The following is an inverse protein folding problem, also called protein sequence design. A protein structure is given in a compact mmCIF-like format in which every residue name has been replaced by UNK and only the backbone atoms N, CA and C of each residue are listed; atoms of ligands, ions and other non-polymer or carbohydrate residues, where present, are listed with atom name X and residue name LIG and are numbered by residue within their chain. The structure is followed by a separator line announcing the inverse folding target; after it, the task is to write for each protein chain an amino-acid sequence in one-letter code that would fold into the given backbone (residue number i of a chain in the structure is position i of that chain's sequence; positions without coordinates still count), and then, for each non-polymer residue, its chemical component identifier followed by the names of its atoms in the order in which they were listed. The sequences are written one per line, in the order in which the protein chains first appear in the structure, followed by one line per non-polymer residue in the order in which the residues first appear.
data_IF_824821618084
#
_entry.id   IF_824821618084
#
_cell.length_a   1.000
_cell.length_b   1.000
_cell.length_c   1.000
_cell.angle_alpha   90.00
_cell.angle_beta   90.00
_cell.angle_gamma   90.00
#
_symmetry.space_group_name_H-M   'P 1'
#
loop_
_entity.id
_entity.type
_entity.pdbx_description
1 polymer ?
#
# COMPACT_ATOMS: atom_id res chain seq x y z
N UNK A 1 -13.83 6.56 4.03
CA UNK A 1 -14.77 7.71 4.74
C UNK A 1 -14.19 8.63 4.53
N UNK A 2 -13.01 8.94 4.30
CA UNK A 2 -12.27 10.21 4.23
C UNK A 2 -12.85 11.07 3.07
N UNK A 3 -13.31 10.32 1.55
CA UNK A 3 -13.57 11.99 0.66
C UNK A 3 -14.99 12.44 1.37
N UNK A 4 -15.96 11.16 1.64
CA UNK A 4 -17.28 12.11 2.09
C UNK A 4 -16.95 12.47 3.32
N UNK A 5 -16.82 12.67 4.60
CA UNK A 5 -16.67 13.05 5.87
C UNK A 5 -15.73 14.47 5.48
N UNK A 6 -14.72 14.98 4.60
CA UNK A 6 -13.96 16.04 4.51
C UNK A 6 -14.93 17.15 3.89
N UNK A 7 -15.84 17.77 4.57
CA UNK A 7 -16.59 18.62 3.77
C UNK A 7 -16.04 19.96 3.41
N UNK A 8 -14.77 20.37 3.31
CA UNK A 8 -14.15 21.87 3.67
C UNK A 8 -13.01 21.48 2.80
N UNK A 9 -12.57 20.48 2.00
CA UNK A 9 -11.50 20.27 1.40
C UNK A 9 -11.41 19.24 0.16
N UNK A 10 -11.71 19.63 -1.21
CA UNK A 10 -11.61 18.83 -2.03
C UNK A 10 -10.78 17.29 -1.92
N UNK A 11 -11.79 16.47 -2.83
CA UNK A 11 -10.62 14.95 -3.06
C UNK A 11 -11.18 14.69 -4.00
N UNK A 12 -10.06 13.73 -4.94
CA UNK A 12 -9.74 13.03 -6.17
C UNK A 12 -9.35 11.76 -5.81
N UNK A 13 -10.04 10.86 -6.54
CA UNK A 13 -9.98 9.53 -6.41
C UNK A 13 -9.47 8.96 -8.03
N UNK A 14 -8.01 8.81 -8.19
CA UNK A 14 -7.53 8.00 -9.49
C UNK A 14 -7.70 6.82 -9.65
N UNK A 15 -8.75 6.26 -10.47
CA UNK A 15 -9.43 4.41 -10.50
C UNK A 15 -8.21 4.29 -11.58
N UNK A 16 -8.23 2.94 -11.56
CA UNK A 16 -7.13 2.25 -12.79
C UNK A 16 -8.51 2.07 -13.78
N UNK A 17 -8.28 1.72 -15.16
CA UNK A 17 -9.22 1.18 -15.92
C UNK A 17 -8.79 -0.67 -15.94
N UNK A 18 -7.79 -0.91 -15.47
CA UNK A 18 -7.75 -2.59 -15.77
C UNK A 18 -8.13 -3.12 -14.27
N UNK A 19 -8.49 -4.26 -14.25
CA UNK A 19 -8.52 -4.93 -12.82
C UNK A 19 -7.40 -5.47 -11.79
N UNK A 20 -7.35 -5.35 -10.99
CA UNK A 20 -6.46 -5.24 -9.79
C UNK A 20 -6.73 -6.75 -8.62
N UNK A 21 -5.59 -7.13 -8.15
CA UNK A 21 -6.06 -8.06 -6.76
C UNK A 21 -6.26 -7.19 -5.76
N UNK A 22 -6.86 -8.11 -5.08
CA UNK A 22 -7.18 -7.75 -3.42
C UNK A 22 -5.83 -7.95 -2.57
N UNK A 23 -5.15 -6.94 -2.27
CA UNK A 23 -3.59 -7.13 -1.66
C UNK A 23 -4.09 -7.38 0.15
N UNK A 24 -3.39 -8.48 0.57
CA UNK A 24 -3.29 -8.54 2.09
C UNK A 24 -3.26 -7.54 3.02
N UNK A 25 -3.71 -7.02 3.59
CA UNK A 25 -3.15 -6.40 4.58
C UNK A 25 -3.51 -4.59 4.30
N UNK A 26 -4.46 -4.61 2.72
CA UNK A 26 -4.73 -3.42 2.23
C UNK A 26 -6.43 -3.24 3.65
N UNK A 27 -6.54 -1.68 3.61
CA UNK A 27 -7.62 -2.10 4.90
C UNK A 27 -7.89 -0.50 4.73
N UNK A 28 -9.64 0.11 5.45
CA UNK A 28 -10.30 0.77 4.97
C UNK A 28 -9.06 2.02 6.27
N UNK A 29 -9.14 1.55 7.22
CA UNK A 29 -8.17 2.84 8.29
C UNK A 29 -7.50 3.04 7.74
N UNK A 30 -6.54 1.86 6.94
CA UNK A 30 -5.26 2.46 6.31
C UNK A 30 -5.39 3.11 5.60
N UNK A 31 -6.04 3.60 5.09
CA UNK A 31 -6.53 4.30 3.89
C UNK A 31 -6.54 5.90 4.80
N UNK A 32 -6.97 6.07 5.59
CA UNK A 32 -7.13 7.52 6.59
C UNK A 32 -5.90 7.73 7.03
N UNK A 33 -4.88 7.04 7.26
CA UNK A 33 -3.10 7.22 7.34
C UNK A 33 -2.56 7.88 6.05
N UNK A 34 -3.43 7.75 5.27
CA UNK A 34 -2.30 8.30 3.54
C UNK A 34 -1.25 7.24 3.31
N UNK A 35 -0.73 6.95 3.94
CA UNK A 35 0.58 5.36 3.96
C UNK A 35 0.38 4.62 4.77
N UNK A 36 0.44 3.60 4.48
CA UNK A 36 0.79 2.42 6.04
C UNK A 36 1.54 1.24 4.80
N UNK A 37 1.49 0.70 6.13
CA UNK A 37 2.19 -0.84 5.69
C UNK A 37 0.99 -1.86 5.83
N UNK A 38 1.74 -2.97 4.00
CA UNK A 38 0.87 -3.71 4.81
C UNK A 38 1.07 -4.93 4.13
N UNK A 39 2.67 -5.19 4.47
CA UNK A 39 3.23 -6.30 4.39
C UNK A 39 4.84 -5.93 5.05
N UNK A 40 5.24 -6.57 6.30
CA UNK A 40 6.55 -6.50 6.78
C UNK A 40 7.37 -8.19 7.51
N UNK A 41 8.40 -7.67 6.98
CA UNK A 41 8.93 -8.72 7.47
C UNK A 41 10.71 -8.66 8.36
N UNK A 42 10.21 -7.24 9.03
CA UNK A 42 12.19 -6.32 9.27
C UNK A 42 11.97 -7.47 10.93
N UNK A 43 12.83 -6.99 11.05
CA UNK A 43 13.61 -7.63 12.29
C UNK A 43 13.75 -6.19 13.57
N UNK A 44 12.91 -5.72 14.33
CA UNK A 44 12.89 -4.72 15.38
C UNK A 44 13.00 -3.45 14.55
N UNK A 45 11.81 -3.45 13.58
CA UNK A 45 11.30 -2.20 12.62
C UNK A 45 12.37 -1.77 12.52
N UNK A 46 13.26 -2.32 11.71
CA UNK A 46 14.29 -1.58 11.22
C UNK A 46 14.60 -2.61 9.79
N UNK A 47 13.64 -1.89 8.62
CA UNK A 47 14.29 -2.69 7.26
C UNK A 47 15.19 -2.30 6.72
N UNK A 48 16.03 -3.13 6.06
CA UNK A 48 16.89 -2.90 5.05
C UNK A 48 16.44 -1.95 3.77
N UNK A 49 15.35 -2.16 3.35
CA UNK A 49 14.56 -1.33 2.08
C UNK A 49 13.16 -1.32 2.36
N UNK A 50 12.37 -0.14 1.92
CA UNK A 50 11.22 0.25 2.00
C UNK A 50 10.71 0.21 1.16
N UNK A 51 9.55 -0.60 0.57
CA UNK A 51 9.22 -0.64 -1.02
C UNK A 51 7.50 0.03 -1.02
N UNK A 52 7.47 1.10 -1.52
CA UNK A 52 5.69 1.98 -1.77
C UNK A 52 5.77 1.98 -3.02
N UNK A 53 3.95 1.74 -3.09
CA UNK A 53 3.85 2.17 -4.42
C UNK A 53 1.99 2.57 -4.19
N UNK A 54 1.45 2.87 -5.03
CA UNK A 54 -0.25 3.29 -5.03
C UNK A 54 -0.95 2.75 -6.23
N UNK A 55 -1.96 2.49 -5.93
CA UNK A 55 -3.02 1.94 -7.07
C UNK A 55 -2.36 0.61 -7.75
N UNK A 56 -2.24 0.48 -9.06
CA UNK A 56 -1.88 -0.54 -9.65
C UNK A 56 -0.77 -0.86 -9.08
N UNK A 57 0.61 -0.17 -9.19
CA UNK A 57 1.97 -0.33 -8.82
C UNK A 57 2.10 -1.08 -7.22
N UNK A 58 1.25 -1.11 -6.47
CA UNK A 58 1.30 -1.77 -5.14
C UNK A 58 1.30 -3.05 -5.42
N UNK A 59 0.88 -3.96 -6.06
CA UNK A 59 0.84 -5.17 -6.47
C UNK A 59 2.03 -5.47 -7.05
N UNK A 60 3.01 -4.72 -7.51
CA UNK A 60 4.31 -4.30 -8.34
C UNK A 60 5.64 -4.86 -7.07
N UNK A 61 4.74 -3.73 -6.20
CA UNK A 61 5.96 -3.36 -5.44
C UNK A 61 5.78 -4.78 -3.76
N UNK A 62 4.41 -5.37 -3.93
CA UNK A 62 4.29 -6.51 -3.01
C UNK A 62 5.34 -7.48 -3.71
N UNK A 63 5.17 -7.87 -5.09
CA UNK A 63 6.07 -8.90 -5.69
C UNK A 63 7.19 -8.51 -5.55
N UNK A 64 8.33 -7.73 -5.99
CA UNK A 64 9.18 -7.36 -5.47
C UNK A 64 9.67 -7.77 -4.18
N UNK A 65 8.79 -7.40 -3.00
CA UNK A 65 9.08 -7.90 -2.14
C UNK A 65 9.85 -9.15 -1.52
N UNK A 66 8.03 -9.74 -2.47
CA UNK A 66 8.78 -11.25 -2.17
C UNK A 66 9.66 -11.74 -2.99
N UNK A 67 10.06 -11.32 -3.63
CA UNK A 67 11.45 -11.84 -4.31
C UNK A 67 12.29 -11.40 -3.37
N UNK A 68 12.58 -10.13 -3.18
CA UNK A 68 13.90 -9.76 -2.30
C UNK A 68 13.60 -10.97 -0.52
N UNK A 69 12.54 -11.31 -0.40
CA UNK A 69 12.40 -11.92 0.77
C UNK A 69 12.54 -13.23 0.55
N UNK A 70 12.53 -14.28 -0.66
CA UNK A 70 12.97 -15.34 -0.92
C UNK A 70 14.72 -15.15 -0.91
N UNK A 71 15.10 -14.19 -1.33
CA UNK A 71 16.44 -13.86 -1.46
C UNK A 71 17.73 -13.35 0.11
N UNK A 72 16.55 -13.28 0.95
CA UNK A 72 17.10 -13.12 2.07
C UNK A 72 16.97 -12.02 3.11
N UNK A 73 16.41 -11.02 2.02
CA UNK A 73 16.05 -9.13 2.74
C UNK A 73 14.56 -8.84 3.30
#
# INVERSE_FOLDING_TARGET
KVAVLNRKRPSILALSRQKLPHLAGSSIEGVEKGGYIISDNSSGNKPDVILMGSGSELEIAEKAASTLRNEGK
#
